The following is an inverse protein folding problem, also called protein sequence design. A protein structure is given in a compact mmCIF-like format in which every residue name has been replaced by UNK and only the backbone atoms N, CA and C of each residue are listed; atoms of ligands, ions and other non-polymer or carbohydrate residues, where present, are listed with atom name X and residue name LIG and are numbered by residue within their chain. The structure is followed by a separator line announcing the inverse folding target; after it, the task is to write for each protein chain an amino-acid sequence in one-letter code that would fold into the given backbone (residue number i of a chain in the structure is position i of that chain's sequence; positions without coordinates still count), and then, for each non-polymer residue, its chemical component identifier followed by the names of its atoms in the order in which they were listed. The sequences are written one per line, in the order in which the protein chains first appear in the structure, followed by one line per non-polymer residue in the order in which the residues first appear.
data_IF_811395643135
#
_entry.id   IF_811395643135
#
_cell.length_a   1.000
_cell.length_b   1.000
_cell.length_c   1.000
_cell.angle_alpha   90.00
_cell.angle_beta   90.00
_cell.angle_gamma   90.00
#
_symmetry.space_group_name_H-M   'P 1'
#
loop_
_entity.id
_entity.type
_entity.pdbx_description
1 polymer ?
#
# COMPACT_ATOMS: atom_id res chain seq x y z
N UNK A 1 -1.12 -15.56 16.05
CA UNK A 1 -0.59 -14.30 15.12
C UNK A 1 -1.18 -13.31 15.21
N UNK A 2 -0.47 -11.86 16.08
CA UNK A 2 -1.50 -11.13 17.02
C UNK A 2 -1.34 -10.21 15.55
N UNK A 3 -2.42 -9.53 15.13
CA UNK A 3 -2.61 -8.24 14.42
C UNK A 3 -2.65 -7.22 15.36
N UNK A 4 -1.31 -6.83 15.80
CA UNK A 4 -1.78 -5.22 16.88
C UNK A 4 -2.03 -4.38 16.17
N UNK A 5 -1.75 -4.34 14.62
CA UNK A 5 -1.90 -2.87 13.69
C UNK A 5 -3.98 -2.87 12.91
N UNK A 6 -4.24 -1.84 13.60
CA UNK A 6 -5.71 -1.58 12.39
C UNK A 6 -4.70 -0.60 11.65
N UNK A 7 -5.31 -0.74 10.25
CA UNK A 7 -4.96 0.00 8.76
C UNK A 7 -6.14 -0.04 8.21
N UNK A 8 -6.03 1.36 7.64
CA UNK A 8 -6.90 2.14 6.77
C UNK A 8 -6.15 2.51 5.66
N UNK A 9 -6.23 0.98 4.46
CA UNK A 9 -5.12 1.05 3.54
C UNK A 9 -6.08 1.64 2.34
N UNK A 10 -5.81 1.56 1.31
CA UNK A 10 -6.10 2.02 -0.37
C UNK A 10 -7.44 1.19 -0.74
N UNK A 11 -8.93 1.99 -0.78
CA UNK A 11 -9.84 1.19 -1.16
C UNK A 11 -9.51 0.30 -2.32
N UNK A 12 -10.23 -1.08 -1.88
CA UNK A 12 -10.31 -1.74 -2.85
C UNK A 12 -10.80 -1.37 -4.39
N UNK A 13 -11.35 -0.15 -4.89
CA UNK A 13 -11.07 -0.07 -6.24
C UNK A 13 -10.01 -0.11 -6.54
N UNK A 14 -10.35 -0.13 -8.60
CA UNK A 14 -8.77 -0.04 -9.25
C UNK A 14 -8.41 1.55 -8.94
N UNK A 15 -6.92 1.69 -8.89
CA UNK A 15 -6.19 3.26 -8.99
C UNK A 15 -5.23 2.83 -10.35
N UNK A 16 -5.40 4.66 -10.42
CA UNK A 16 -4.91 4.36 -11.68
C UNK A 16 -3.35 4.75 -11.82
N UNK A 17 -2.22 4.54 -11.98
CA UNK A 17 -1.20 4.59 -12.47
C UNK A 17 -1.06 6.30 -12.33
N UNK A 18 0.47 6.69 -11.71
CA UNK A 18 0.37 7.65 -11.31
C UNK A 18 -0.01 8.74 -10.31
N UNK A 19 -1.28 8.03 -9.44
CA UNK A 19 -2.15 8.32 -8.31
C UNK A 19 -1.20 8.35 -7.11
N UNK A 20 -1.21 9.26 -6.18
CA UNK A 20 -0.53 8.87 -4.65
C UNK A 20 -1.94 7.98 -4.10
N UNK A 21 -1.80 7.19 -3.60
CA UNK A 21 -2.07 6.45 -2.56
C UNK A 21 -1.66 6.56 -1.11
N UNK A 22 -2.75 6.66 -0.21
CA UNK A 22 -2.29 6.96 1.56
C UNK A 22 -2.36 5.49 1.85
N UNK A 23 -1.62 4.99 3.16
CA UNK A 23 -1.90 4.31 3.65
C UNK A 23 -1.94 4.72 5.36
N UNK A 24 -2.91 4.45 6.23
CA UNK A 24 -2.77 4.77 7.24
C UNK A 24 -2.56 4.01 8.59
N UNK A 25 -2.17 3.83 9.89
CA UNK A 25 -2.06 2.86 10.56
C UNK A 25 -2.46 3.56 12.36
N UNK A 26 -2.77 2.41 12.88
CA UNK A 26 -2.76 3.01 14.60
C UNK A 26 -2.54 1.28 15.09
N UNK A 27 -1.82 1.14 16.35
CA UNK A 27 -0.97 0.07 17.04
C UNK A 27 -1.08 0.40 18.45
N UNK A 28 -2.12 0.28 19.53
CA UNK A 28 -1.78 0.20 20.54
C UNK A 28 -0.74 -0.32 21.45
N UNK A 29 -0.51 -1.21 21.15
CA UNK A 29 0.78 -1.83 21.74
C UNK A 29 2.04 -1.30 20.87
N UNK A 30 2.18 -0.42 20.59
CA UNK A 30 3.07 0.28 19.73
C UNK A 30 3.70 1.59 19.74
N UNK A 31 5.27 1.53 20.18
CA UNK A 31 6.04 2.71 20.62
C UNK A 31 5.62 3.94 19.75
N UNK A 32 5.29 5.20 20.23
CA UNK A 32 5.91 6.32 19.40
C UNK A 32 7.12 6.76 18.39
N UNK A 33 8.22 6.25 19.48
CA UNK A 33 9.76 6.20 18.75
C UNK A 33 9.79 5.48 17.65
N UNK A 34 9.37 4.43 17.31
CA UNK A 34 9.53 2.98 16.83
C UNK A 34 9.13 3.85 15.74
N UNK A 35 9.55 2.79 14.25
CA UNK A 35 9.23 2.95 12.94
C UNK A 35 8.31 1.60 12.50
N UNK A 36 8.20 2.08 11.05
CA UNK A 36 7.07 1.13 10.58
C UNK A 36 7.51 0.71 9.27
N UNK A 37 7.92 -0.62 8.89
CA UNK A 37 7.96 -0.71 7.32
C UNK A 37 6.65 -0.99 6.71
N UNK A 38 6.39 -0.36 5.66
CA UNK A 38 5.19 -0.27 4.47
C UNK A 38 5.87 -1.30 3.51
N UNK A 39 5.68 -2.05 2.90
CA UNK A 39 5.64 -2.65 1.96
C UNK A 39 4.13 -2.69 0.94
N UNK A 40 4.58 -2.59 -0.62
CA UNK A 40 3.45 -3.26 -1.47
C UNK A 40 4.10 -4.53 -1.99
N UNK A 41 2.83 -5.21 -1.79
CA UNK A 41 2.82 -6.95 -2.67
C UNK A 41 2.07 -7.35 -3.83
N UNK A 42 2.36 -7.47 -4.81
CA UNK A 42 2.09 -7.87 -5.78
C UNK A 42 1.57 -9.31 -5.84
N UNK A 43 -0.06 -9.88 -5.75
CA UNK A 43 -0.30 -10.93 -5.72
C UNK A 43 0.05 -12.24 -4.17
N UNK A 44 0.37 -11.19 -3.65
CA UNK A 44 0.67 -11.37 -1.97
C UNK A 44 1.71 -12.76 -2.11
N UNK A 45 2.92 -12.49 -3.41
CA UNK A 45 3.93 -13.18 -3.86
C UNK A 45 5.28 -12.50 -3.13
N UNK A 46 5.22 -11.29 -3.96
CA UNK A 46 6.48 -10.30 -4.56
C UNK A 46 5.98 -9.19 -3.78
N UNK A 47 7.28 -8.30 -2.96
CA UNK A 47 6.99 -7.46 -2.26
C UNK A 47 7.77 -6.39 -4.05
N UNK A 48 6.89 -5.48 -4.10
CA UNK A 48 7.27 -4.39 -5.61
C UNK A 48 7.76 -2.97 -4.74
N UNK A 49 7.34 -2.19 -3.80
CA UNK A 49 7.88 -1.24 -2.77
C UNK A 49 7.98 -1.75 -1.78
N UNK A 50 9.14 -0.95 -1.20
CA UNK A 50 8.92 -0.65 0.62
C UNK A 50 9.40 0.87 0.72
N UNK A 51 8.91 1.36 1.68
CA UNK A 51 9.24 2.94 2.68
C UNK A 51 9.02 2.72 4.07
N UNK A 52 9.33 3.69 4.61
CA UNK A 52 9.13 3.34 5.92
C UNK A 52 8.34 4.49 6.69
N UNK A 53 7.71 4.45 7.68
CA UNK A 53 7.00 5.69 8.19
C UNK A 53 7.44 5.58 9.85
N UNK A 54 8.00 6.87 10.13
CA UNK A 54 8.32 7.36 11.31
C UNK A 54 6.76 7.28 12.47
N UNK A 55 6.98 6.67 13.65
CA UNK A 55 5.54 6.79 14.75
C UNK A 55 5.04 5.29 14.47
N UNK A 56 5.15 4.36 14.94
CA UNK A 56 4.84 3.20 14.87
C UNK A 56 3.34 3.34 15.69
N UNK A 57 3.28 3.86 16.58
CA UNK A 57 1.48 4.13 17.69
C UNK A 57 0.77 4.55 16.56
N UNK A 58 0.87 5.94 15.49
CA UNK A 58 0.11 6.19 14.62
C UNK A 58 0.31 6.99 14.05
N UNK A 59 0.19 6.37 11.98
CA UNK A 59 0.61 7.90 11.67
C UNK A 59 0.10 7.04 9.85
N UNK A 60 0.75 7.85 8.84
CA UNK A 60 -0.01 7.54 7.84
C UNK A 60 1.16 7.79 6.41
N UNK A 61 1.45 7.02 5.43
CA UNK A 61 2.67 6.92 4.84
C UNK A 61 1.65 7.38 2.90
N UNK A 62 2.26 8.25 2.43
CA UNK A 62 2.14 8.58 1.33
C UNK A 62 3.00 7.45 -0.07
N UNK A 63 2.78 6.82 -0.78
CA UNK A 63 3.57 6.29 -1.68
C UNK A 63 2.79 6.93 -2.94
N UNK A 64 3.39 6.47 -4.25
CA UNK A 64 2.52 6.89 -6.16
C UNK A 64 3.09 5.52 -6.61
N UNK A 65 2.01 5.08 -7.34
CA UNK A 65 1.87 3.92 -7.86
C UNK A 65 2.32 4.09 -9.34
N UNK A 66 3.48 3.14 -9.76
CA UNK A 66 4.15 2.83 -11.06
C UNK A 66 3.76 2.36 -11.87
N UNK A 67 4.49 2.78 -12.87
CA UNK A 67 3.51 2.36 -14.61
C UNK A 67 3.57 1.06 -14.55
N UNK A 68 4.64 0.21 -13.99
CA UNK A 68 4.93 -1.04 -14.13
C UNK A 68 3.83 -2.00 -13.39
N UNK A 69 3.05 -1.22 -12.71
CA UNK A 69 1.94 -2.14 -12.06
C UNK A 69 0.65 -2.27 -12.45
N UNK A 70 0.64 -1.82 -13.78
CA UNK A 70 -0.70 -1.35 -14.52
C UNK A 70 -0.41 -2.85 -15.37
N UNK A 71 -0.68 -4.24 -15.06
CA UNK A 71 -0.32 -5.50 -15.24
C UNK A 71 -1.74 -6.50 -15.75
N UNK A 72 -2.21 -6.97 -16.95
CA UNK A 72 -3.38 -7.88 -16.10
C UNK A 72 -3.08 -8.82 -15.42
N UNK A 73 -3.98 -9.05 -14.70
CA UNK A 73 -4.23 -10.40 -13.98
C UNK A 73 -3.44 -9.80 -12.46
N UNK A 74 -2.51 -9.01 -12.04
CA UNK A 74 -2.15 -8.31 -11.02
C UNK A 74 -2.82 -7.63 -9.91
N UNK A 75 -3.05 -7.68 -8.65
CA UNK A 75 -3.39 -7.30 -7.79
C UNK A 75 -2.70 -6.84 -6.11
N UNK A 76 -2.89 -5.51 -5.77
CA UNK A 76 -1.89 -5.39 -4.68
C UNK A 76 -2.00 -5.24 -3.28
N UNK A 77 -1.66 -6.13 -2.75
CA UNK A 77 -1.57 -5.39 -1.24
C UNK A 77 -0.84 -4.66 -0.11
N UNK A 78 -1.16 -4.08 1.10
CA UNK A 78 -0.07 -3.15 1.52
C UNK A 78 -0.12 -3.90 3.08
N UNK A 79 1.19 -3.98 3.06
CA UNK A 79 1.38 -4.46 4.64
C UNK A 79 2.18 -3.62 5.39
N UNK A 80 1.64 -3.17 6.45
CA UNK A 80 2.86 -2.72 7.59
C UNK A 80 3.49 -3.39 8.43
N UNK A 81 4.37 -3.14 9.23
CA UNK A 81 4.70 -4.05 9.86
C UNK A 81 5.95 -2.90 10.92
N UNK A 82 5.85 -3.58 11.89
CA UNK A 82 6.89 -2.97 12.83
C UNK A 82 8.40 -3.42 12.73
N UNK A 83 9.26 -1.92 12.69
CA UNK A 83 10.26 -2.53 11.92
C UNK A 83 11.08 -3.67 12.86
N UNK A 84 11.27 -3.24 14.11
CA UNK A 84 11.76 -3.86 15.21
C UNK A 84 11.80 -5.65 15.40
N UNK A 85 10.05 -5.72 15.20
CA UNK A 85 9.66 -6.88 15.12
C UNK A 85 8.35 -7.10 14.00
N UNK A 86 9.06 -7.56 13.01
CA UNK A 86 8.31 -7.38 11.33
C UNK A 86 6.73 -8.54 11.91
N UNK A 87 6.73 -9.24 12.91
CA UNK A 87 5.76 -9.91 12.90
C UNK A 87 4.23 -9.33 13.71
N UNK A 88 4.73 -7.93 14.16
CA UNK A 88 3.89 -7.11 14.45
C UNK A 88 3.40 -6.49 13.51
N UNK A 89 2.24 -6.79 12.71
CA UNK A 89 1.91 -6.40 10.92
C UNK A 89 0.15 -6.14 11.00
N UNK A 90 0.19 -5.22 10.21
CA UNK A 90 -1.11 -5.37 9.56
C UNK A 90 -1.15 -5.65 7.96
N UNK A 91 -1.87 -6.31 7.19
CA UNK A 91 -1.90 -6.15 6.24
C UNK A 91 -3.63 -6.30 5.41
N UNK A 92 -3.56 -5.56 4.33
CA UNK A 92 -5.00 -5.09 3.46
C UNK A 92 -5.62 -6.58 3.01
N UNK A 93 -6.75 -6.33 3.78
CA UNK A 93 -7.61 -8.03 3.40
C UNK A 93 -8.27 -7.83 1.99
N UNK A 94 -8.66 -6.56 1.21
CA UNK A 94 -9.10 -6.53 0.07
C UNK A 94 -8.03 -5.91 -0.79
N UNK A 95 -7.72 -6.84 -1.93
CA UNK A 95 -6.30 -6.57 -2.65
C UNK A 95 -6.97 -5.03 -3.70
N UNK A 96 -6.71 -4.41 -4.28
CA UNK A 96 -6.91 -3.33 -5.21
C UNK A 96 -5.78 -3.65 -6.92
N UNK A 97 -6.30 -3.64 -7.71
CA UNK A 97 -5.40 -3.59 -8.59
C UNK A 97 -5.57 -2.05 -9.64
N UNK A 98 -4.15 -2.22 -10.31
CA UNK A 98 -3.82 -0.89 -11.03
C UNK A 98 -3.90 -1.53 -12.56
N UNK A 99 -4.62 0.30 -12.86
CA UNK A 99 -4.77 0.47 -13.93
C UNK A 99 -3.94 1.86 -14.94
N UNK A 100 -3.91 1.25 -16.18
CA UNK A 100 -2.98 2.59 -17.41
C UNK A 100 -3.77 3.76 -16.89
N UNK A 101 -3.06 5.07 -17.23
CA UNK A 101 -3.64 5.88 -17.48
C UNK A 101 -4.08 6.19 -18.66
N UNK A 102 -5.44 6.70 -18.97
CA UNK A 102 -6.08 6.23 -20.63
C UNK A 102 -5.24 7.83 -20.85
N UNK A 103 -4.64 8.00 -21.88
CA UNK A 103 -4.03 9.24 -22.21
C UNK A 103 -6.09 9.90 -23.00
N UNK A 104 -6.02 11.08 -22.70
CA UNK A 104 -7.41 12.21 -22.91
C UNK A 104 -7.36 12.77 -24.58
N UNK A 105 -6.27 11.80 -25.34
CA UNK A 105 -5.48 12.42 -26.83
C UNK A 105 -6.55 10.82 -27.28
N UNK A 106 -7.42 10.50 -27.62
CA UNK A 106 -7.70 9.89 -28.38
C UNK A 106 -8.24 11.04 -29.96
N UNK A 107 -7.57 11.08 -30.82
CA UNK A 107 -8.06 11.95 -31.91
C UNK A 107 -8.75 10.74 -32.64
N UNK A 108 -9.93 10.84 -32.24
CA UNK A 108 -10.74 10.27 -33.42
C UNK A 108 -10.94 10.74 -34.59
N UNK A 109 -10.31 10.12 -36.09
CA UNK A 109 -10.50 10.99 -36.96
C UNK A 109 -12.08 10.65 -37.72
N UNK A 110 -12.67 12.33 -37.68
CA UNK A 110 -14.20 11.78 -37.90
C UNK A 110 -13.84 12.55 -40.01
#
# INVERSE_FOLDING_TARGET
MEHNFCMTPPGPDPKVVGTKQIVSWYCITCKPEDNVKIEVIENLLKVVYTTTGKNANAGSQVFELNSSWAAPGKVYNVKVSLQKNPKVFGITIKPFPVIPTIPTNINLPF
#
